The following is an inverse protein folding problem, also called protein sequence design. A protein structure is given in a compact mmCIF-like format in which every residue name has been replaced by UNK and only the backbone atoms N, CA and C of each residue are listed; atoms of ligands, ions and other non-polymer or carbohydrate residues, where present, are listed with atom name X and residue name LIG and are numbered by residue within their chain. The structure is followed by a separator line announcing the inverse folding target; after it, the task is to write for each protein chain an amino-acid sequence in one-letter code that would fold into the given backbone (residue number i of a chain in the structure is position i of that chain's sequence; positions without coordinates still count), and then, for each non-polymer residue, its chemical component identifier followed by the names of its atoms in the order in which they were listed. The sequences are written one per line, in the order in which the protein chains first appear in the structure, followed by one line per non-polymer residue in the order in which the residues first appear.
data_IF_053098247947
#
_entry.id   IF_053098247947
#
_cell.length_a   1.000
_cell.length_b   1.000
_cell.length_c   1.000
_cell.angle_alpha   90.00
_cell.angle_beta   90.00
_cell.angle_gamma   90.00
#
_symmetry.space_group_name_H-M   'P 1'
#
loop_
_entity.id
_entity.type
_entity.pdbx_description
1 polymer ?
#
# COMPACT_ATOMS: atom_id res chain seq x y z
N UNK A 1 -7.31 -11.81 15.55
CA UNK A 1 -7.19 -10.15 15.81
C UNK A 1 -6.56 -9.96 14.03
N UNK A 2 -7.38 -9.57 13.13
CA UNK A 2 -7.50 -9.36 11.84
C UNK A 2 -6.31 -8.67 11.27
N UNK A 3 -5.31 -8.85 10.45
CA UNK A 3 -4.10 -8.34 9.85
C UNK A 3 -4.37 -6.89 9.79
N UNK A 4 -5.61 -6.59 9.38
CA UNK A 4 -5.82 -4.82 9.34
C UNK A 4 -5.91 -4.26 10.82
N UNK A 5 -5.81 -5.03 11.90
CA UNK A 5 -5.67 -4.12 13.23
C UNK A 5 -4.20 -3.98 13.66
N UNK A 6 -3.80 -5.26 12.86
CA UNK A 6 -2.02 -5.25 13.57
C UNK A 6 -1.50 -4.09 12.89
N UNK A 7 -1.15 -4.01 11.46
CA UNK A 7 -0.37 -2.42 11.01
C UNK A 7 -1.14 -1.15 11.23
N UNK A 8 -1.73 -1.38 12.83
CA UNK A 8 -2.14 0.22 12.64
C UNK A 8 -3.11 0.72 11.95
N UNK A 9 -3.51 2.10 12.56
CA UNK A 9 -4.81 2.91 11.62
C UNK A 9 -4.46 3.54 10.42
N UNK A 10 -3.13 3.11 9.90
CA UNK A 10 -3.14 3.39 8.40
C UNK A 10 -3.11 2.57 7.75
N UNK A 11 -3.65 1.52 8.22
CA UNK A 11 -4.34 0.12 7.31
C UNK A 11 -5.22 0.43 6.36
N UNK A 12 -6.18 1.04 7.17
CA UNK A 12 -8.00 1.97 6.76
C UNK A 12 -7.55 2.69 5.62
N UNK A 13 -6.91 3.94 5.84
CA UNK A 13 -6.54 4.74 4.38
C UNK A 13 -5.93 4.25 3.24
N UNK A 14 -4.89 3.06 3.41
CA UNK A 14 -3.95 1.97 2.67
C UNK A 14 -5.49 1.04 1.91
N UNK A 15 -6.42 0.49 2.78
CA UNK A 15 -7.82 -0.29 2.14
C UNK A 15 -8.52 0.42 1.28
N UNK A 16 -8.71 1.90 1.34
CA UNK A 16 -10.05 2.81 0.59
C UNK A 16 -8.71 3.29 -0.75
N UNK A 17 -7.36 3.35 -0.31
CA UNK A 17 -6.65 3.47 -1.63
C UNK A 17 -6.65 2.06 -2.85
N UNK A 18 -6.58 0.96 -2.07
CA UNK A 18 -6.55 -0.04 -3.01
C UNK A 18 -8.24 -0.31 -3.40
N UNK A 19 -9.16 -0.07 -3.06
CA UNK A 19 -10.15 0.00 -3.36
C UNK A 19 -10.64 1.10 -4.60
N UNK A 20 -9.95 2.72 -4.33
CA UNK A 20 -10.27 3.36 -5.33
C UNK A 20 -9.08 2.65 -6.65
N UNK A 21 -7.55 1.93 -6.61
CA UNK A 21 -7.21 1.82 -7.48
C UNK A 21 -7.69 0.70 -8.03
N UNK A 22 -8.51 -0.38 -7.48
CA UNK A 22 -9.30 -1.18 -8.29
C UNK A 22 -10.24 -0.66 -9.53
N UNK A 23 -11.06 0.39 -9.01
CA UNK A 23 -12.58 0.92 -9.31
C UNK A 23 -11.74 1.58 -10.68
N UNK A 24 -10.69 2.06 -10.69
CA UNK A 24 -10.10 3.11 -11.73
C UNK A 24 -9.60 2.23 -12.90
N UNK A 25 -9.26 1.23 -12.43
CA UNK A 25 -8.28 -0.36 -13.25
C UNK A 25 -9.39 -0.66 -13.98
N UNK A 26 -10.67 -1.52 -13.51
CA UNK A 26 -11.87 -1.55 -14.13
C UNK A 26 -12.52 -0.20 -14.84
N UNK A 27 -12.49 1.08 -14.20
CA UNK A 27 -12.85 2.17 -15.36
C UNK A 27 -12.59 2.20 -16.49
N UNK A 28 -10.86 1.98 -16.24
CA UNK A 28 -10.12 2.63 -17.38
C UNK A 28 -10.09 1.25 -18.20
N UNK A 29 -10.32 -0.01 -18.43
CA UNK A 29 -10.50 -1.09 -18.77
C UNK A 29 -11.72 -1.26 -20.04
N UNK A 30 -12.64 -0.53 -19.40
CA UNK A 30 -14.03 -0.31 -19.73
C UNK A 30 -14.52 1.03 -21.02
N UNK A 31 -14.06 2.11 -20.53
CA UNK A 31 -13.80 3.23 -20.85
C UNK A 31 -12.60 3.98 -21.66
N UNK A 32 -13.12 4.46 -23.13
CA UNK A 32 -11.57 4.88 -23.71
C UNK A 32 -11.50 6.42 -23.65
N UNK A 33 -11.59 7.17 -23.20
CA UNK A 33 -12.08 8.32 -22.66
C UNK A 33 -10.68 8.54 -21.99
N UNK A 34 -9.60 9.02 -22.30
CA UNK A 34 -8.42 9.73 -21.16
C UNK A 34 -7.86 8.53 -20.57
N UNK A 35 -7.18 7.75 -20.97
CA UNK A 35 -6.55 6.47 -20.62
C UNK A 35 -5.16 7.19 -20.02
N UNK A 36 -4.95 8.02 -20.59
CA UNK A 36 -3.39 8.24 -20.22
C UNK A 36 -3.55 8.53 -18.81
N UNK A 37 -4.02 10.18 -18.56
CA UNK A 37 -4.40 10.64 -17.47
C UNK A 37 -4.77 9.49 -16.43
N UNK A 38 -5.63 8.63 -16.85
CA UNK A 38 -6.35 7.20 -15.68
C UNK A 38 -4.79 6.55 -15.25
N UNK A 39 -4.00 6.36 -16.50
CA UNK A 39 -2.69 5.50 -16.21
C UNK A 39 -1.75 6.41 -15.19
N UNK A 40 -1.45 7.37 -15.39
CA UNK A 40 -0.53 8.30 -14.44
C UNK A 40 -1.60 8.30 -13.13
N UNK A 41 -2.79 8.45 -12.98
CA UNK A 41 -3.14 8.19 -11.27
C UNK A 41 -3.24 7.31 -10.75
N UNK A 42 -3.12 5.90 -11.44
CA UNK A 42 -3.05 4.94 -11.18
C UNK A 42 -1.65 4.45 -10.75
N UNK A 43 -0.51 4.91 -11.55
CA UNK A 43 0.88 4.72 -11.34
C UNK A 43 1.30 5.68 -10.03
N UNK A 44 0.64 7.23 -9.66
CA UNK A 44 0.84 7.82 -8.73
C UNK A 44 0.09 7.29 -7.37
N UNK A 45 -0.99 7.11 -7.78
CA UNK A 45 -1.60 6.52 -6.04
C UNK A 45 -0.97 4.96 -5.82
N UNK A 46 -0.76 3.85 -6.45
CA UNK A 46 -0.03 3.29 -6.59
C UNK A 46 1.16 3.40 -5.62
N UNK A 47 2.15 4.45 -5.98
CA UNK A 47 3.44 4.53 -5.51
C UNK A 47 2.98 5.57 -3.77
N UNK A 48 2.08 6.39 -3.90
CA UNK A 48 1.90 6.44 -2.78
C UNK A 48 1.31 5.47 -1.46
N UNK A 49 0.55 4.73 -2.27
CA UNK A 49 0.15 3.73 -1.28
C UNK A 49 1.72 2.95 -0.92
N UNK A 50 2.83 2.49 -0.85
CA UNK A 50 3.82 2.49 -0.66
C UNK A 50 4.59 2.72 0.15
N UNK A 51 4.44 4.22 -0.26
CA UNK A 51 5.24 5.16 0.95
C UNK A 51 4.74 5.27 2.03
N UNK A 52 3.07 5.52 2.26
CA UNK A 52 2.30 5.33 3.36
C UNK A 52 2.67 4.06 3.69
N UNK A 53 2.81 2.81 3.61
CA UNK A 53 3.26 1.58 4.38
C UNK A 53 4.15 1.97 5.02
N UNK A 54 5.25 2.26 3.88
CA UNK A 54 6.51 2.63 4.84
C UNK A 54 6.51 3.90 6.08
N UNK A 55 5.84 5.17 6.16
CA UNK A 55 5.47 5.79 6.39
C UNK A 55 4.69 5.19 8.37
N UNK A 56 3.61 4.19 7.89
CA UNK A 56 3.13 3.88 9.20
C UNK A 56 4.00 2.65 10.12
N UNK A 57 4.75 2.18 9.26
CA UNK A 57 6.04 1.71 9.80
C UNK A 57 6.63 1.89 10.83
N UNK A 58 7.35 3.27 10.07
CA UNK A 58 7.99 4.57 10.67
C UNK A 58 7.31 4.88 11.98
N UNK A 59 6.14 5.15 12.03
CA UNK A 59 5.01 5.56 13.30
C UNK A 59 5.14 4.62 14.29
N UNK A 60 4.95 3.42 13.78
CA UNK A 60 5.32 2.11 14.68
C UNK A 60 6.33 1.77 15.55
N UNK A 61 7.31 2.02 14.11
CA UNK A 61 8.93 2.05 15.54
C UNK A 61 9.06 3.64 16.14
N UNK A 62 8.75 4.22 15.78
CA UNK A 62 9.08 5.33 16.98
C UNK A 62 8.16 5.04 18.78
N UNK A 63 7.06 4.37 18.17
CA UNK A 63 6.40 4.12 19.65
C UNK A 63 6.93 2.56 20.29
N UNK A 64 7.18 1.84 19.48
CA UNK A 64 7.85 0.69 19.80
C UNK A 64 9.46 1.19 20.87
N UNK A 65 10.14 1.76 20.05
CA UNK A 65 11.67 1.78 20.76
C UNK A 65 11.06 3.14 21.70
N UNK A 66 10.27 4.11 21.81
CA UNK A 66 10.39 4.88 23.23
C UNK A 66 9.23 3.90 23.89
N UNK A 67 8.42 2.74 24.25
CA UNK A 67 7.94 1.67 25.22
C UNK A 67 9.19 0.77 25.38
N UNK A 68 10.08 0.45 24.45
CA UNK A 68 11.67 0.02 24.84
C UNK A 68 12.53 0.46 25.95
N UNK A 69 13.00 1.97 25.59
CA UNK A 69 13.59 3.13 26.25
C UNK A 69 12.92 3.01 27.50
N UNK A 70 11.72 3.02 27.57
CA UNK A 70 11.03 2.98 29.14
C UNK A 70 10.61 1.63 29.83
N UNK A 71 10.74 0.69 29.41
CA UNK A 71 10.92 -0.64 29.94
C UNK A 71 12.09 -1.48 30.06
N UNK A 72 13.63 -0.84 30.23
CA UNK A 72 14.74 -1.05 30.32
C UNK A 72 15.21 -2.27 30.10
N UNK A 73 14.48 -3.53 30.45
CA UNK A 73 14.61 -4.80 29.79
C UNK A 73 13.38 -5.39 29.09
N UNK A 74 13.76 -6.19 28.10
CA UNK A 74 12.82 -6.99 26.73
C UNK A 74 13.57 -8.01 26.54
N UNK A 75 12.85 -9.01 26.78
CA UNK A 75 12.82 -10.47 26.28
C UNK A 75 13.17 -10.53 24.23
N UNK A 76 13.91 -11.35 23.77
CA UNK A 76 14.15 -10.61 22.26
C UNK A 76 13.19 -11.49 21.63
N UNK A 77 12.27 -12.69 22.45
CA UNK A 77 10.88 -12.59 22.01
C UNK A 77 9.89 -11.72 21.17
N UNK A 78 9.53 -10.57 22.67
CA UNK A 78 8.79 -9.66 22.50
C UNK A 78 9.13 -8.84 20.92
N UNK A 79 10.28 -8.06 21.55
CA UNK A 79 11.04 -7.44 20.05
C UNK A 79 11.01 -8.27 18.71
N UNK A 80 11.20 -9.67 18.90
CA UNK A 80 11.12 -10.19 17.78
C UNK A 80 9.54 -9.88 17.06
N UNK A 81 8.49 -10.02 18.02
CA UNK A 81 7.13 -10.21 17.36
C UNK A 81 6.84 -8.78 16.56
N UNK A 82 7.26 -7.63 17.90
CA UNK A 82 7.01 -6.31 17.41
C UNK A 82 7.30 -6.11 16.03
N UNK A 83 8.19 -6.76 15.78
CA UNK A 83 9.39 -6.32 14.13
C UNK A 83 8.68 -7.09 13.62
N UNK A 84 7.67 -8.73 13.32
CA UNK A 84 7.03 -9.32 12.38
C UNK A 84 5.78 -8.25 11.94
N UNK A 85 5.26 -7.45 13.33
CA UNK A 85 3.50 -6.91 13.11
C UNK A 85 4.08 -5.90 11.92
N UNK A 86 5.35 -5.03 12.98
CA UNK A 86 5.30 -3.67 11.92
C UNK A 86 5.82 -3.79 10.15
N UNK A 87 6.03 -5.01 9.56
CA UNK A 87 5.96 -5.58 8.75
C UNK A 87 5.25 -5.45 7.72
N UNK A 88 3.60 -5.78 8.38
CA UNK A 88 2.44 -6.00 8.20
C UNK A 88 1.88 -4.77 6.79
N UNK A 89 2.03 -3.52 7.26
CA UNK A 89 2.13 -2.60 6.41
C UNK A 89 2.99 -2.07 5.58
N UNK A 90 3.83 -2.09 5.34
CA UNK A 90 4.59 -1.92 4.13
C UNK A 90 4.26 -3.32 3.18
N UNK A 91 4.68 -4.32 3.83
CA UNK A 91 3.79 -5.67 2.55
C UNK A 91 2.45 -4.96 2.38
N UNK A 92 1.72 -4.48 3.32
CA UNK A 92 0.21 -4.22 2.15
C UNK A 92 0.36 -3.17 1.54
N UNK A 93 0.57 -2.36 1.52
CA UNK A 93 1.44 -0.71 0.30
C UNK A 93 1.98 -1.26 -0.90
N UNK A 94 2.84 -1.82 -0.49
CA UNK A 94 3.58 -2.87 -1.73
C UNK A 94 2.55 -3.67 -2.37
N UNK A 95 2.03 -4.34 -1.60
CA UNK A 95 0.41 -5.38 -2.62
C UNK A 95 -0.35 -4.17 -3.64
N UNK A 96 -0.42 -3.27 -2.50
CA UNK A 96 -1.40 -2.04 -3.65
C UNK A 96 -0.43 -1.69 -4.74
N UNK A 97 0.47 -1.65 -4.55
CA UNK A 97 1.97 -0.86 -5.54
C UNK A 97 1.77 -1.51 -6.66
N UNK A 98 2.11 -2.98 -6.26
CA UNK A 98 2.40 -3.77 -7.29
C UNK A 98 1.05 -4.04 -8.21
N UNK A 99 -0.48 -4.32 -7.70
CA UNK A 99 -1.68 -4.39 -8.31
C UNK A 99 -1.69 -3.10 -9.36
N UNK A 100 -1.21 -1.91 -8.36
CA UNK A 100 -1.70 -0.35 -9.36
C UNK A 100 -0.69 -0.48 -10.76
N UNK A 101 0.63 -1.14 -10.53
CA UNK A 101 1.83 -1.06 -11.46
C UNK A 101 1.24 -2.62 -12.98
N UNK A 102 0.71 -3.62 -12.20
CA UNK A 102 -0.06 -4.60 -13.16
C UNK A 102 -0.98 -4.10 -14.02
N UNK A 103 -1.85 -3.01 -13.45
CA UNK A 103 -2.67 -2.60 -13.74
C UNK A 103 -2.63 -1.33 -14.97
N UNK A 104 -1.83 -0.71 -14.61
CA UNK A 104 -1.05 -0.08 -15.55
C UNK A 104 -0.21 -0.60 -16.47
N UNK A 105 -0.16 -1.65 -16.91
CA UNK A 105 0.69 -2.49 -18.04
C UNK A 105 -0.70 -3.06 -19.02
N UNK A 106 -1.60 -3.62 -18.43
CA UNK A 106 -3.01 -3.66 -19.25
C UNK A 106 -3.89 -2.51 -19.22
N UNK A 107 -3.46 -1.71 -18.77
CA UNK A 107 -3.91 -0.36 -19.54
C UNK A 107 -3.07 0.50 -20.93
N UNK A 108 -1.79 0.15 -20.90
CA UNK A 108 -1.60 0.54 -21.84
C UNK A 108 -1.35 -0.45 -22.72
N UNK A 109 -1.22 -1.97 -22.46
CA UNK A 109 -1.64 -2.51 -23.58
C UNK A 109 -2.91 -2.29 -24.38
N UNK A 110 -4.30 -2.16 -23.37
CA UNK A 110 -5.49 -2.11 -24.63
C UNK A 110 -5.55 -0.15 -24.61
N UNK A 111 -4.40 0.45 -24.32
CA UNK A 111 -4.42 2.18 -25.12
C UNK A 111 -4.11 1.60 -26.74
N UNK A 112 -2.56 1.06 -26.49
CA UNK A 112 -1.84 0.82 -28.00
C UNK A 112 -2.97 -0.31 -28.89
N UNK A 113 -3.38 -1.24 -28.61
CA UNK A 113 -4.21 -1.25 -29.37
C UNK A 113 -5.61 -0.91 -30.19
N UNK A 114 -5.99 -0.04 -29.19
CA UNK A 114 -7.00 1.10 -29.97
C UNK A 114 -6.18 2.43 -30.76
N UNK A 115 -5.04 2.39 -30.81
CA UNK A 115 -4.62 3.77 -32.05
C UNK A 115 -3.79 3.40 -33.53
N UNK A 116 -3.86 2.12 -33.15
CA UNK A 116 -3.59 1.36 -34.63
C UNK A 116 -4.81 0.80 -35.00
#
# INVERSE_FOLDING_TARGET
MTYLNQGGPLMYPLLILFIIILLLIVKGVFKNTEKQKLISTISTLGLFSMVLGFFAQILGFIGAFESIALAGDISPSVLANGLIVSYIAPIFGILIFFTSQIGKLILLWTKNKNEN
#
